data_IF_687007656499
#
_entry.id   IF_687007656499
#
_cell.length_a   1.000
_cell.length_b   1.000
_cell.length_c   1.000
_cell.angle_alpha   90.00
_cell.angle_beta   90.00
_cell.angle_gamma   90.00
#
_symmetry.space_group_name_H-M   'P 1'
#
loop_
_entity.id
_entity.type
_entity.pdbx_description
1 polymer ?
#
# COMPACT_ATOMS: atom_id res chain seq x y z
N UNK A 1 22.51 11.70 0.80
CA UNK A 1 22.79 10.52 -0.65
C UNK A 1 22.66 9.46 0.03
N UNK A 2 21.08 8.73 0.35
CA UNK A 2 21.46 6.99 0.65
C UNK A 2 21.46 6.09 -0.18
N UNK A 3 22.75 5.21 -0.07
CA UNK A 3 23.15 4.32 -1.42
C UNK A 3 21.75 3.65 -1.61
N UNK A 4 21.05 3.36 -3.11
CA UNK A 4 21.18 3.11 -3.45
C UNK A 4 21.23 1.71 -4.08
N UNK A 5 20.53 0.34 -4.18
CA UNK A 5 21.03 -0.84 -4.78
C UNK A 5 21.44 -1.81 -3.94
N UNK A 6 21.00 -2.43 -2.77
CA UNK A 6 20.56 -4.20 -2.15
C UNK A 6 19.43 -3.99 -1.84
N UNK A 7 18.96 -5.08 -2.64
CA UNK A 7 17.45 -5.65 -2.54
C UNK A 7 17.83 -6.92 -2.07
N UNK A 8 17.12 -6.70 -0.31
CA UNK A 8 17.53 -8.23 0.11
C UNK A 8 16.61 -9.23 -0.12
N UNK A 9 16.57 -10.27 -0.28
CA UNK A 9 15.92 -11.40 -0.80
C UNK A 9 15.30 -12.34 0.76
N UNK A 10 13.80 -12.12 0.61
CA UNK A 10 13.13 -12.67 1.66
C UNK A 10 11.93 -13.24 1.36
N UNK A 11 11.62 -14.94 2.27
CA UNK A 11 10.77 -15.68 1.64
C UNK A 11 9.64 -15.07 2.12
N UNK A 12 9.65 -14.65 3.41
CA UNK A 12 8.15 -13.85 3.13
C UNK A 12 8.53 -12.76 3.87
N UNK A 13 7.81 -11.58 3.84
CA UNK A 13 7.59 -10.64 4.53
C UNK A 13 5.76 -9.82 5.34
N UNK A 14 6.28 -9.79 6.32
CA UNK A 14 5.28 -8.72 7.09
C UNK A 14 5.71 -7.21 7.11
N UNK A 15 4.18 -6.56 6.73
CA UNK A 15 4.42 -5.01 6.84
C UNK A 15 4.57 -4.48 7.93
N UNK A 16 5.51 -3.21 8.10
CA UNK A 16 5.81 -2.00 8.91
C UNK A 16 5.67 -1.14 8.44
N UNK A 17 5.70 -0.31 9.79
CA UNK A 17 5.24 1.25 10.15
C UNK A 17 6.26 1.96 8.27
N UNK A 18 7.27 1.33 8.01
CA UNK A 18 8.05 2.24 7.09
C UNK A 18 7.44 1.51 5.83
N UNK A 19 6.70 0.93 5.62
CA UNK A 19 6.14 0.71 3.89
C UNK A 19 5.76 2.20 2.99
N UNK A 20 6.26 2.21 2.26
CA UNK A 20 5.75 3.47 1.11
C UNK A 20 5.07 2.76 -0.01
N UNK A 21 5.74 1.17 -0.84
CA UNK A 21 4.98 0.39 -1.16
C UNK A 21 5.32 -0.40 -2.00
N UNK A 22 4.52 -1.71 -2.38
CA UNK A 22 4.97 -2.40 -2.77
C UNK A 22 4.12 -2.86 -4.47
N UNK A 23 5.08 -3.58 -5.11
CA UNK A 23 4.60 -3.20 -6.64
C UNK A 23 4.94 -5.00 -7.35
N UNK A 24 3.91 -5.45 -7.95
CA UNK A 24 4.59 -6.62 -8.62
C UNK A 24 5.69 -6.62 -9.17
N UNK A 25 7.05 -7.59 -9.22
CA UNK A 25 8.51 -7.36 -9.49
C UNK A 25 9.00 -8.67 -10.38
N UNK A 26 9.50 -8.73 -11.45
CA UNK A 26 10.49 -9.78 -11.63
C UNK A 26 11.90 -9.75 -10.99
N UNK A 27 12.21 -10.63 -10.43
CA UNK A 27 13.81 -10.46 -10.53
C UNK A 27 14.60 -12.20 -10.22
N UNK A 28 15.50 -12.12 -11.39
CA UNK A 28 16.31 -13.45 -11.72
C UNK A 28 15.37 -14.55 -12.64
N UNK A 29 14.62 -14.04 -13.36
CA UNK A 29 13.22 -15.12 -13.87
C UNK A 29 12.21 -15.47 -12.64
N UNK A 30 12.37 -14.84 -11.65
CA UNK A 30 11.65 -15.55 -10.70
C UNK A 30 9.93 -14.06 -10.17
N UNK A 31 8.63 -13.92 -10.43
CA UNK A 31 7.79 -13.10 -10.25
C UNK A 31 7.85 -13.28 -8.66
N UNK A 32 7.64 -11.91 -8.52
CA UNK A 32 7.49 -11.74 -6.58
C UNK A 32 7.02 -10.37 -6.53
N UNK A 33 7.24 -9.53 -5.50
CA UNK A 33 7.02 -8.40 -5.32
C UNK A 33 8.51 -7.69 -4.85
N UNK A 34 8.36 -6.38 -5.20
CA UNK A 34 9.11 -5.58 -4.58
C UNK A 34 8.63 -4.64 -3.75
N UNK A 35 8.95 -4.90 -1.96
CA UNK A 35 9.02 -4.11 -1.17
C UNK A 35 9.45 -3.10 -1.34
N UNK A 36 9.48 -1.82 -1.19
CA UNK A 36 9.95 -0.26 -0.80
C UNK A 36 9.96 0.50 0.55
N UNK A 37 10.55 0.30 1.38
CA UNK A 37 10.63 1.05 2.83
C UNK A 37 11.26 2.18 2.79
N UNK A 38 11.03 3.30 3.94
CA UNK A 38 11.58 4.59 3.68
C UNK A 38 13.24 4.38 3.47
N UNK A 39 13.77 3.42 3.95
CA UNK A 39 15.23 3.31 4.19
C UNK A 39 15.99 1.61 3.31
N UNK A 40 15.14 0.75 3.44
CA UNK A 40 15.22 -0.39 2.39
C UNK A 40 14.52 -0.54 1.22
N UNK A 41 15.21 -1.93 0.73
CA UNK A 41 13.97 -2.52 -0.20
C UNK A 41 14.34 -4.22 -0.67
N UNK A 42 13.27 -4.47 -0.35
CA UNK A 42 13.08 -6.36 -0.17
C UNK A 42 12.29 -6.80 -1.50
N UNK A 43 13.12 -7.98 -2.05
CA UNK A 43 12.43 -8.92 -2.50
C UNK A 43 11.88 -10.26 -2.19
N UNK A 44 10.43 -10.34 -2.31
CA UNK A 44 9.81 -11.70 -2.11
C UNK A 44 8.92 -12.08 -3.11
N UNK A 45 8.91 -13.51 -3.14
CA UNK A 45 8.43 -14.34 -4.09
C UNK A 45 7.15 -14.49 -3.96
N UNK A 46 6.65 -13.36 -3.47
CA UNK A 46 4.83 -13.55 -3.17
C UNK A 46 4.10 -12.37 -3.85
N UNK A 47 3.01 -12.58 -4.48
CA UNK A 47 2.60 -11.39 -5.32
C UNK A 47 1.85 -10.54 -4.13
N UNK A 48 1.96 -8.95 -4.73
CA UNK A 48 1.55 -7.94 -3.62
C UNK A 48 0.26 -8.77 -2.59
N UNK A 49 -0.65 -8.92 -3.22
CA UNK A 49 -1.85 -9.17 -2.54
C UNK A 49 -1.59 -10.40 -1.79
N UNK A 50 -0.98 -11.64 -1.75
CA UNK A 50 -0.34 -12.83 -1.28
C UNK A 50 0.27 -11.79 0.48
N UNK A 51 1.02 -11.08 0.27
CA UNK A 51 1.40 -10.27 1.21
C UNK A 51 1.01 -9.79 1.97
N UNK A 52 -0.06 -9.00 1.65
CA UNK A 52 -0.81 -8.22 2.19
C UNK A 52 -1.69 -9.21 2.99
N UNK A 53 -2.37 -10.26 2.52
CA UNK A 53 -3.16 -10.83 2.88
C UNK A 53 -2.26 -11.73 4.36
N UNK A 54 -1.11 -12.19 4.14
CA UNK A 54 -0.18 -12.92 5.32
C UNK A 54 -0.34 -11.42 6.40
N UNK A 55 -0.09 -10.57 5.98
CA UNK A 55 0.26 -9.66 6.80
C UNK A 55 -1.27 -8.91 8.09
N UNK A 56 -2.24 -8.86 7.13
CA UNK A 56 -3.46 -9.15 7.72
C UNK A 56 -3.51 -10.34 8.68
N UNK A 57 -3.05 -11.27 8.49
CA UNK A 57 -3.22 -13.05 8.94
C UNK A 57 -2.23 -12.67 10.38
N UNK A 58 -1.23 -11.81 10.56
CA UNK A 58 -0.21 -11.36 10.93
C UNK A 58 -0.31 -10.79 12.39
N UNK A 59 -1.13 -9.89 11.63
CA UNK A 59 -1.90 -8.92 12.58
C UNK A 59 -3.41 -9.06 13.24
N UNK A 60 -3.80 -10.13 13.37
CA UNK A 60 -4.89 -11.12 14.02
C UNK A 60 -5.81 -10.75 12.86
N UNK A 61 -6.11 -10.76 11.59
CA UNK A 61 -7.38 -10.71 11.25
C UNK A 61 -6.89 -10.94 9.67
N UNK A 62 -8.24 -11.32 9.41
CA UNK A 62 -7.79 -11.61 7.21
C UNK A 62 -8.11 -10.69 6.56
N UNK A 63 -7.71 -10.23 5.62
CA UNK A 63 -8.16 -9.45 4.83
C UNK A 63 -9.54 -9.37 3.97
N UNK A 64 -10.18 -10.36 4.60
CA UNK A 64 -11.82 -10.09 3.66
C UNK A 64 -12.67 -9.42 4.78
N UNK A 65 -12.10 -9.78 5.83
CA UNK A 65 -12.34 -8.84 7.43
C UNK A 65 -12.16 -7.92 7.57
N UNK A 66 -10.97 -7.58 7.36
CA UNK A 66 -10.50 -5.89 7.39
C UNK A 66 -11.45 -5.19 6.04
N UNK A 67 -11.53 -6.14 4.91
CA UNK A 67 -12.39 -4.87 3.83
C UNK A 67 -13.56 -4.60 3.65
N UNK A 68 -14.13 -5.75 4.53
CA UNK A 68 -15.76 -5.82 5.01
C UNK A 68 -15.48 -4.39 6.31
N UNK A 69 -15.09 -5.02 6.75
CA UNK A 69 -15.15 -3.63 8.17
C UNK A 69 -14.71 -2.32 7.17
N UNK A 70 -13.69 -1.92 6.13
CA UNK A 70 -13.40 -0.96 5.48
C UNK A 70 -14.88 -0.66 4.92
N UNK A 71 -15.75 -1.19 3.75
CA UNK A 71 -17.17 -1.28 3.33
C UNK A 71 -17.93 -0.66 4.77
N UNK A 72 -18.07 -0.91 5.38
CA UNK A 72 -18.80 -0.77 6.39
C UNK A 72 -18.52 0.37 7.57
N UNK A 73 -17.70 1.20 7.16
CA UNK A 73 -17.09 2.37 7.66
C UNK A 73 -17.04 3.69 6.95
N UNK A 74 -16.55 3.26 5.56
CA UNK A 74 -16.96 4.60 4.49
C UNK A 74 -17.09 3.89 3.10
N UNK A 75 -17.91 2.75 3.04
CA UNK A 75 -18.80 2.74 1.82
C UNK A 75 -18.64 2.44 0.88
N UNK A 76 -17.05 1.94 0.60
CA UNK A 76 -16.10 1.59 -0.47
C UNK A 76 -16.48 0.26 -0.66
N UNK A 77 -16.33 -0.18 -1.71
CA UNK A 77 -16.14 -1.89 -2.30
C UNK A 77 -15.78 -1.95 -3.33
N UNK A 78 -15.20 -0.99 -3.93
CA UNK A 78 -13.84 -1.42 -5.03
C UNK A 78 -12.58 -0.40 -5.18
N UNK A 79 -11.62 -1.30 -5.25
CA UNK A 79 -10.65 -0.85 -5.20
C UNK A 79 -10.66 0.21 -3.21
N UNK A 80 -11.05 -1.17 -2.25
CA UNK A 80 -10.93 -0.56 -0.58
C UNK A 80 -9.58 -0.25 -0.49
N UNK A 81 -9.36 0.41 0.49
CA UNK A 81 -7.94 0.58 1.50
C UNK A 81 -8.48 -0.38 2.47
N UNK A 82 -7.05 -0.64 2.74
CA UNK A 82 -7.00 -1.70 3.84
C UNK A 82 -6.10 -1.28 5.53
N UNK A 83 -6.72 -1.74 6.11
CA UNK A 83 -5.80 -1.28 7.24
C UNK A 83 -5.16 -2.60 7.89
N UNK A 84 -3.56 -2.44 7.89
CA UNK A 84 -2.93 -3.54 8.23
C UNK A 84 -2.70 -4.03 9.51
N UNK A 85 -2.21 -2.28 10.03
CA UNK A 85 -2.52 -2.48 11.94
C UNK A 85 -2.64 -1.12 11.96
N UNK A 86 -3.97 -0.94 12.90
CA UNK A 86 -3.96 0.55 13.33
C UNK A 86 -3.46 1.41 14.05
N UNK A 87 -2.69 0.44 15.28
CA UNK A 87 -1.66 1.21 16.06
C UNK A 87 -0.60 1.49 15.82
N UNK A 88 -0.07 1.05 14.98
CA UNK A 88 1.56 1.14 14.07
C UNK A 88 1.03 2.29 12.73
N UNK A 89 -0.60 2.54 12.55
CA UNK A 89 -1.00 3.29 11.74
C UNK A 89 -0.19 3.19 10.14
N UNK A 90 -0.57 1.73 9.99
CA UNK A 90 -0.35 0.99 8.60
C UNK A 90 -1.51 0.46 7.30
N UNK A 91 -1.93 1.64 7.02
CA UNK A 91 -2.86 1.84 5.37
C UNK A 91 -2.73 2.00 4.32
N UNK A 92 -2.82 0.93 3.56
CA UNK A 92 -2.72 1.13 2.10
C UNK A 92 -3.92 0.84 1.43
N UNK A 93 -3.90 1.27 0.20
CA UNK A 93 -4.78 1.15 -0.88
C UNK A 93 -4.14 0.69 -2.18
N UNK A 94 -5.44 0.03 -2.70
CA UNK A 94 -4.86 -0.33 -4.20
C UNK A 94 -4.93 0.20 -5.27
N UNK A 95 -4.12 0.62 -6.04
CA UNK A 95 -4.20 1.01 -7.63
C UNK A 95 -4.95 0.73 -8.50
N UNK A 96 -5.09 -0.38 -8.90
CA UNK A 96 -6.19 -0.74 -9.49
C UNK A 96 -7.23 -2.50 -8.52
N UNK A 97 -7.94 -3.18 -9.14
CA UNK A 97 -8.27 -4.13 -8.26
C UNK A 97 -7.23 -5.31 -7.89
N UNK A 98 -7.29 -5.55 -6.63
CA UNK A 98 -6.32 -6.87 -5.90
C UNK A 98 -6.26 -7.81 -6.31
N UNK A 99 -7.17 -8.35 -7.36
CA UNK A 99 -7.56 -9.42 -7.91
C UNK A 99 -6.49 -9.45 -9.25
N UNK A 100 -6.18 -8.52 -9.84
CA UNK A 100 -5.49 -8.15 -11.23
C UNK A 100 -3.45 -8.29 -10.93
N UNK A 101 -2.83 -9.16 -11.18
CA UNK A 101 -1.12 -9.30 -11.35
C UNK A 101 -0.44 -7.83 -11.08
N UNK A 102 -1.27 -6.59 -11.97
CA UNK A 102 -0.28 -5.41 -12.11
C UNK A 102 -0.69 -4.54 -10.47
N UNK A 103 -1.55 -4.94 -9.85
CA UNK A 103 -2.22 -4.29 -8.82
C UNK A 103 -0.71 -4.26 -7.75
N UNK A 104 -0.42 -2.66 -7.74
CA UNK A 104 0.33 -1.93 -6.84
C UNK A 104 -0.62 -1.65 -4.97
N UNK A 105 0.12 -1.25 -4.23
CA UNK A 105 -0.36 -1.19 -3.14
C UNK A 105 0.34 0.11 -2.89
N UNK A 106 -0.19 0.97 -2.01
CA UNK A 106 1.06 1.89 -1.77
C UNK A 106 0.52 2.89 -0.15
N UNK A 107 0.86 3.36 0.60
CA UNK A 107 1.25 3.55 1.71
C UNK A 107 0.70 5.03 1.58
N UNK A 108 -0.55 5.75 2.08
CA UNK A 108 -0.94 7.42 1.97
C UNK A 108 0.26 8.14 2.82
N UNK A 109 0.57 7.92 3.99
CA UNK A 109 1.37 8.29 4.45
C UNK A 109 3.02 9.04 4.36
N UNK A 110 3.49 8.18 3.16
CA UNK A 110 5.01 8.53 2.84
C UNK A 110 4.68 9.30 1.00
N UNK A 111 3.11 9.27 0.72
CA UNK A 111 2.96 10.72 -0.58
C UNK A 111 3.47 11.95 0.20
N UNK A 112 4.87 12.79 -0.58
CA UNK A 112 4.82 14.08 -0.83
C UNK A 112 4.06 14.83 -1.77
N UNK A 113 3.71 14.45 -3.03
CA UNK A 113 3.41 15.03 -4.26
C UNK A 113 3.17 13.76 -5.16
N UNK A 114 2.33 15.04 -6.40
CA UNK A 114 2.29 13.80 -7.40
C UNK A 114 2.54 15.00 -8.60
N UNK A 115 2.72 14.40 -10.61
CA UNK A 115 2.92 15.14 -10.99
C UNK A 115 2.23 14.59 -11.98
N UNK A 116 1.09 14.95 -12.83
CA UNK A 116 0.45 14.18 -14.21
C UNK A 116 1.44 14.35 -15.23
N UNK A 117 1.77 13.02 -16.04
CA UNK A 117 2.18 13.03 -17.06
C UNK A 117 1.31 13.24 -18.41
N UNK A 118 0.20 11.98 -18.17
CA UNK A 118 -1.34 12.37 -18.77
C UNK A 118 -2.52 12.28 -18.67
N UNK A 119 -3.40 11.81 -19.19
CA UNK A 119 -4.87 11.40 -18.45
C UNK A 119 -4.56 9.97 -18.01
N UNK A 120 -3.58 9.41 -18.43
CA UNK A 120 -3.23 7.89 -18.39
C UNK A 120 -2.50 7.96 -17.32
N UNK A 121 -1.35 8.60 -16.18
CA UNK A 121 -0.34 8.07 -16.01
C UNK A 121 0.00 9.46 -15.21
N UNK A 122 0.32 9.11 -14.07
CA UNK A 122 0.91 10.02 -12.74
C UNK A 122 2.11 9.47 -12.25
N UNK A 123 3.34 10.24 -11.22
CA UNK A 123 4.11 9.87 -10.90
C UNK A 123 3.71 10.16 -9.88
N UNK A 124 3.94 9.50 -8.12
CA UNK A 124 4.35 9.90 -7.29
C UNK A 124 5.55 10.29 -6.95
N UNK A 125 5.79 11.99 -5.87
CA UNK A 125 6.87 11.78 -5.28
C UNK A 125 6.73 11.32 -3.32
N UNK A 126 7.74 11.06 -3.13
CA UNK A 126 7.65 10.53 -1.53
C UNK A 126 8.78 11.55 -0.89
N UNK A 127 8.67 11.68 0.49
CA UNK A 127 9.41 12.32 1.01
C UNK A 127 10.66 11.88 1.44
N UNK A 128 11.55 10.58 0.92
CA UNK A 128 12.55 10.00 1.19
C UNK A 128 13.32 10.69 -0.56
N UNK A 129 12.54 11.20 -1.11
CA UNK A 129 13.11 11.27 -2.85
C UNK A 129 12.90 10.49 -3.59
N UNK A 130 12.20 9.24 -3.27
CA UNK A 130 11.90 7.99 -4.61
C UNK A 130 10.34 8.23 -4.95
N UNK A 131 10.58 7.67 -6.33
CA UNK A 131 9.31 8.11 -7.08
C UNK A 131 8.70 6.78 -7.73
N UNK A 132 7.41 6.65 -7.97
CA UNK A 132 7.08 6.17 -8.11
C UNK A 132 5.96 6.31 -10.03
N UNK A 133 5.90 5.47 -11.22
CA UNK A 133 5.13 5.70 -11.62
C UNK A 133 4.19 5.06 -11.72
N UNK A 134 3.02 5.34 -12.14
CA UNK A 134 1.71 4.65 -11.91
C UNK A 134 0.60 5.02 -13.28
N UNK A 135 0.23 3.47 -13.99
CA UNK A 135 -0.64 3.82 -14.89
C UNK A 135 -2.02 4.02 -14.61
N UNK A 136 -2.12 5.05 -13.92
CA UNK A 136 -3.78 5.80 -13.82
C UNK A 136 -3.57 7.08 -13.49
N UNK A 137 -5.20 7.26 -13.56
CA UNK A 137 -5.26 8.72 -13.62
C UNK A 137 -5.22 9.53 -12.21
N UNK A 138 -5.22 10.85 -12.37
CA UNK A 138 -5.26 11.46 -11.41
C UNK A 138 -6.27 11.90 -10.45
N UNK A 139 -7.27 11.74 -11.19
CA UNK A 139 -8.53 11.17 -10.63
C UNK A 139 -8.76 10.32 -10.17
N UNK A 140 -8.14 9.02 -10.41
CA UNK A 140 -8.33 7.65 -9.96
C UNK A 140 -7.01 7.75 -8.27
N UNK A 141 -5.98 8.18 -8.46
CA UNK A 141 -5.25 8.05 -7.03
C UNK A 141 -5.42 9.26 -6.32
N UNK A 142 -6.03 10.30 -7.01
CA UNK A 142 -7.13 11.11 -5.77
C UNK A 142 -7.94 10.60 -4.96
N UNK A 143 -8.70 10.19 -5.41
CA UNK A 143 -10.02 9.10 -5.12
C UNK A 143 -9.40 7.80 -3.84
N UNK A 144 -8.03 7.31 -4.55
CA UNK A 144 -7.66 6.01 -3.28
C UNK A 144 -7.09 6.90 -1.84
N UNK A 145 -6.63 8.28 -2.44
CA UNK A 145 -5.58 8.69 -1.39
C UNK A 145 -6.82 9.22 -0.29
N UNK A 146 -7.89 10.00 -0.81
CA UNK A 146 -8.86 10.59 0.02
C UNK A 146 -9.53 9.41 1.38
N UNK A 147 -10.15 7.88 0.17
CA UNK A 147 -10.68 7.26 0.94
C UNK A 147 -10.05 6.94 1.90
N UNK A 148 -8.58 6.54 1.87
CA UNK A 148 -7.92 6.28 2.87
C UNK A 148 -7.62 7.13 4.01
N UNK A 149 -7.13 7.95 3.81
CA UNK A 149 -7.72 9.35 4.66
C UNK A 149 -8.98 9.61 5.51
N UNK A 150 -10.13 9.49 4.95
CA UNK A 150 -11.55 9.43 5.47
C UNK A 150 -11.42 8.01 6.75
N UNK A 151 -10.66 6.42 6.21
CA UNK A 151 -10.80 5.51 6.71
C UNK A 151 -10.03 5.47 8.01
N UNK A 152 -8.86 6.35 7.94
CA UNK A 152 -7.66 6.59 8.77
C UNK A 152 -8.17 7.27 9.91
N UNK A 153 -9.49 8.38 9.82
CA UNK A 153 -9.57 9.20 10.54
C UNK A 153 -10.71 8.60 10.95
N UNK A 154 -11.81 8.16 10.51
CA UNK A 154 -12.95 7.74 11.08
C UNK A 154 -12.82 6.32 12.27
N UNK A 155 -11.18 5.70 12.03
CA UNK A 155 -10.85 4.70 13.04
C UNK A 155 -9.99 5.42 13.91
N UNK A 156 -9.08 6.45 13.83
CA UNK A 156 -8.74 6.96 14.94
C UNK A 156 -9.94 7.98 15.91
N UNK A 157 -10.92 8.60 15.33
CA UNK A 157 -12.33 8.82 15.78
C UNK A 157 -13.17 7.69 16.82
N UNK A 158 -12.67 6.68 16.31
CA UNK A 158 -13.37 5.32 17.18
C UNK A 158 -12.59 5.19 18.53
N UNK A 159 -11.20 4.80 17.68
CA UNK A 159 -10.35 4.73 19.78
C UNK A 159 -10.76 5.15 20.66
N UNK A 160 -10.42 7.29 19.74
CA UNK A 160 -10.63 8.26 20.94
C UNK A 160 -11.70 8.36 22.09
N UNK A 161 -12.54 7.23 21.83
CA UNK A 161 -13.77 7.07 22.66
C UNK A 161 -13.82 5.49 23.31
N UNK A 162 -12.59 5.01 23.44
CA UNK A 162 -12.72 4.07 24.56
C UNK A 162 -11.82 4.77 25.30
N UNK A 163 -10.89 5.66 25.19
CA UNK A 163 -10.52 6.14 26.53
C UNK A 163 -11.53 7.42 27.42
#
# INVERSE_FOLDING_TARGET
MIKTDQIEVKQSYVMTEDIMYLIPYKMNEQMGSLIVEQNAKYFCPLSPTKIIRQSCEYFGSDYWGRKKGTKSIIQVTHKSPIIIDNRLGIFLFPTTSPRLPECIWISEAYIHSHKVVDSKRVILHFYNGETLSLAISRYSLMNQIRRTAELKMAIIHRDSRED
#
